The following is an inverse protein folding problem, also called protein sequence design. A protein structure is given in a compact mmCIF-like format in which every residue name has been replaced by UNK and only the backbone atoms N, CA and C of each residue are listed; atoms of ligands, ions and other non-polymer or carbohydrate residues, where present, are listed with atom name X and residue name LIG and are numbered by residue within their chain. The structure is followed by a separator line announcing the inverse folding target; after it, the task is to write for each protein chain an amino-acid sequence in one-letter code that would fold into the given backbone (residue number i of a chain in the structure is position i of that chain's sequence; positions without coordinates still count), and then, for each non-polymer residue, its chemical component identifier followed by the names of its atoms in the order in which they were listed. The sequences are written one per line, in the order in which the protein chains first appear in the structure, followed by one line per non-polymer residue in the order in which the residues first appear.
data_IF_945298207073
#
_entry.id   IF_945298207073
#
_cell.length_a   1.000
_cell.length_b   1.000
_cell.length_c   1.000
_cell.angle_alpha   90.00
_cell.angle_beta   90.00
_cell.angle_gamma   90.00
#
_symmetry.space_group_name_H-M   'P 1'
#
loop_
_entity.id
_entity.type
_entity.pdbx_description
1 polymer ?
#
# COMPACT_ATOMS: atom_id res chain seq x y z
N UNK A 1 -36.12 -23.17 -28.70
CA UNK A 1 -35.47 -21.30 -29.57
C UNK A 1 -34.58 -21.33 -28.58
N UNK A 2 -34.89 -20.87 -26.79
CA UNK A 2 -35.08 -20.58 -25.64
C UNK A 2 -33.13 -20.47 -25.67
N UNK A 3 -32.95 -21.97 -25.40
CA UNK A 3 -31.30 -22.52 -25.35
C UNK A 3 -30.53 -22.11 -26.09
N UNK A 4 -31.37 -21.92 -27.91
CA UNK A 4 -30.45 -21.20 -28.48
C UNK A 4 -29.64 -19.78 -28.78
N UNK A 5 -30.74 -19.43 -28.54
CA UNK A 5 -30.48 -17.80 -28.02
C UNK A 5 -29.49 -17.58 -26.64
N UNK A 6 -29.74 -18.32 -26.00
CA UNK A 6 -28.97 -18.15 -24.56
C UNK A 6 -27.87 -18.43 -24.71
N UNK A 7 -27.16 -19.67 -26.02
CA UNK A 7 -26.10 -20.24 -25.67
C UNK A 7 -25.41 -19.05 -26.69
N UNK A 8 -26.03 -18.34 -27.89
CA UNK A 8 -25.70 -17.36 -28.88
C UNK A 8 -24.82 -16.05 -27.67
N UNK A 9 -26.50 -15.36 -27.00
CA UNK A 9 -25.89 -14.35 -25.94
C UNK A 9 -24.37 -14.61 -25.29
N UNK A 10 -24.37 -15.91 -24.35
CA UNK A 10 -23.31 -16.40 -23.54
C UNK A 10 -21.78 -16.15 -24.68
N UNK A 11 -22.15 -16.71 -25.77
CA UNK A 11 -20.79 -16.64 -26.56
C UNK A 11 -20.17 -15.65 -26.58
N UNK A 12 -21.73 -15.04 -27.38
CA UNK A 12 -21.62 -13.63 -27.68
C UNK A 12 -20.47 -12.61 -26.96
N UNK A 13 -21.54 -12.35 -25.64
CA UNK A 13 -20.80 -11.78 -24.51
C UNK A 13 -19.24 -12.16 -24.02
N UNK A 14 -19.23 -13.04 -24.09
CA UNK A 14 -17.15 -13.82 -23.71
C UNK A 14 -16.48 -13.26 -25.14
N UNK A 15 -17.05 -13.66 -26.23
CA UNK A 15 -16.00 -13.01 -27.53
C UNK A 15 -15.91 -11.74 -26.98
N UNK A 16 -16.95 -10.56 -26.63
CA UNK A 16 -16.64 -9.43 -26.23
C UNK A 16 -15.48 -9.08 -25.40
N UNK A 17 -15.70 -9.44 -24.40
CA UNK A 17 -14.81 -9.51 -22.98
C UNK A 17 -13.40 -9.75 -23.64
N UNK A 18 -13.49 -10.71 -24.51
CA UNK A 18 -12.33 -11.57 -25.12
C UNK A 18 -11.58 -10.22 -26.08
N UNK A 19 -12.22 -9.50 -26.75
CA UNK A 19 -11.76 -8.64 -27.96
C UNK A 19 -11.89 -7.51 -27.57
N UNK A 20 -12.75 -6.89 -26.26
CA UNK A 20 -12.44 -5.97 -25.19
C UNK A 20 -10.84 -5.80 -24.66
N UNK A 21 -10.32 -7.33 -23.82
CA UNK A 21 -9.10 -7.03 -23.03
C UNK A 21 -8.20 -7.31 -23.88
N UNK A 22 -8.31 -8.11 -25.25
CA UNK A 22 -6.93 -8.24 -25.68
C UNK A 22 -6.73 -7.70 -27.24
N UNK A 23 -7.62 -6.88 -27.84
CA UNK A 23 -7.29 -6.74 -28.85
C UNK A 23 -8.31 -4.92 -29.17
N UNK A 24 -8.61 -4.33 -28.27
CA UNK A 24 -9.20 -3.08 -28.40
C UNK A 24 -8.17 -2.28 -26.59
N UNK A 25 -8.07 -3.14 -25.90
CA UNK A 25 -7.17 -2.28 -24.52
C UNK A 25 -5.78 -2.16 -25.47
N UNK A 26 -5.65 -0.61 -25.36
CA UNK A 26 -4.33 -0.44 -25.59
C UNK A 26 -2.83 -0.97 -25.10
N UNK A 27 -2.31 -0.87 -26.32
CA UNK A 27 -0.62 -1.30 -26.17
C UNK A 27 -0.06 -0.65 -25.96
N UNK A 28 0.68 -0.54 -24.69
CA UNK A 28 1.68 0.35 -24.25
C UNK A 28 3.23 -0.18 -24.62
N UNK A 29 3.75 1.04 -24.90
CA UNK A 29 4.93 0.94 -24.58
C UNK A 29 5.86 1.41 -23.77
N UNK A 30 6.66 0.56 -23.26
CA UNK A 30 7.49 0.66 -21.56
C UNK A 30 8.54 1.15 -21.68
N UNK A 31 9.38 2.36 -20.99
CA UNK A 31 10.39 2.92 -20.71
C UNK A 31 11.46 1.42 -20.35
N UNK A 32 12.40 1.79 -20.29
CA UNK A 32 13.56 0.78 -20.01
C UNK A 32 13.45 1.56 -18.72
N UNK A 33 13.54 0.25 -17.38
CA UNK A 33 13.79 0.53 -16.28
C UNK A 33 15.13 1.02 -15.76
N UNK A 34 15.44 1.99 -14.95
CA UNK A 34 16.38 2.87 -14.27
C UNK A 34 16.34 3.27 -12.69
N UNK A 35 17.45 2.83 -12.35
CA UNK A 35 17.35 2.96 -11.06
C UNK A 35 17.23 4.56 -10.64
N UNK A 36 16.97 5.15 -9.22
CA UNK A 36 17.31 6.42 -9.14
C UNK A 36 18.69 6.55 -9.00
N UNK A 37 18.64 7.72 -9.60
CA UNK A 37 19.66 8.71 -9.79
C UNK A 37 19.55 10.33 -9.54
N UNK A 38 21.19 10.46 -9.06
CA UNK A 38 20.79 11.95 -8.81
C UNK A 38 22.53 11.88 -7.80
N UNK A 39 22.68 13.43 -7.63
CA UNK A 39 23.24 13.70 -6.63
C UNK A 39 23.11 14.02 -5.14
N UNK A 40 21.46 14.68 -4.86
CA UNK A 40 21.09 14.72 -3.73
C UNK A 40 20.21 13.44 -3.34
N UNK A 41 19.68 13.53 -2.57
CA UNK A 41 18.68 12.51 -1.59
C UNK A 41 17.48 13.10 -1.27
N UNK A 42 16.39 12.70 -1.92
CA UNK A 42 14.77 12.68 -1.08
C UNK A 42 14.57 11.48 -0.01
N UNK A 43 13.98 12.25 0.86
CA UNK A 43 13.90 11.66 2.40
C UNK A 43 12.18 12.13 2.89
N UNK A 44 11.42 11.54 2.86
CA UNK A 44 10.32 11.43 2.85
C UNK A 44 10.11 12.02 4.73
N UNK A 45 10.90 11.62 5.24
CA UNK A 45 11.05 12.07 6.87
C UNK A 45 12.04 13.22 7.54
N UNK A 46 12.70 13.97 6.69
CA UNK A 46 13.24 14.83 6.34
C UNK A 46 12.69 15.93 8.01
N UNK A 47 11.47 16.56 8.05
CA UNK A 47 11.14 16.90 8.82
C UNK A 47 10.20 15.68 9.74
N UNK A 48 9.95 14.53 10.43
CA UNK A 48 9.96 13.43 10.99
C UNK A 48 9.83 14.32 12.28
N UNK A 49 8.01 14.09 12.76
CA UNK A 49 7.71 14.78 14.24
C UNK A 49 6.81 13.72 15.00
N UNK A 50 7.47 12.68 15.80
CA UNK A 50 6.36 11.87 16.19
C UNK A 50 4.54 11.23 16.35
N UNK A 51 4.50 13.23 16.38
CA UNK A 51 3.26 13.76 17.04
C UNK A 51 2.39 13.93 15.70
N UNK A 52 2.66 13.65 14.70
CA UNK A 52 1.78 14.10 13.04
C UNK A 52 1.65 13.02 12.61
N UNK A 53 1.96 11.73 13.47
CA UNK A 53 1.92 10.41 12.75
C UNK A 53 0.88 9.79 13.31
N UNK A 54 -0.69 8.93 12.52
CA UNK A 54 -1.74 8.45 12.57
C UNK A 54 -1.65 7.18 12.21
N UNK A 55 -2.16 6.14 13.05
CA UNK A 55 -2.20 4.79 12.26
C UNK A 55 -3.38 4.57 11.34
N UNK A 56 -3.56 4.09 10.14
CA UNK A 56 -4.03 4.03 9.18
C UNK A 56 -4.74 2.36 9.00
N UNK A 57 -5.58 1.66 8.75
CA UNK A 57 -5.94 0.59 8.06
C UNK A 57 -7.03 1.18 6.62
N UNK A 58 -6.45 0.91 5.74
CA UNK A 58 -7.57 1.07 4.48
C UNK A 58 -8.44 -0.09 3.83
N UNK A 59 -8.11 -1.39 4.23
CA UNK A 59 -8.29 -2.16 3.42
C UNK A 59 -9.20 -3.49 4.50
N UNK A 60 -10.56 -3.10 4.68
CA UNK A 60 -11.54 -4.28 5.36
C UNK A 60 -12.83 -4.17 3.72
N UNK A 61 -13.09 -5.28 4.55
CA UNK A 61 -14.37 -5.67 3.50
C UNK A 61 -15.94 -5.92 4.69
N UNK A 62 -16.76 -5.89 4.41
CA UNK A 62 -18.42 -5.86 4.81
C UNK A 62 -19.15 -7.32 4.27
N UNK A 63 -20.09 -7.60 4.74
CA UNK A 63 -21.41 -8.47 3.60
C UNK A 63 -21.92 -7.21 3.03
N UNK A 64 -21.26 -7.50 1.67
CA UNK A 64 -21.71 -6.54 0.19
C UNK A 64 -22.19 -7.48 -0.86
N UNK A 65 -23.13 -6.68 -1.90
CA UNK A 65 -23.63 -7.54 -2.82
C UNK A 65 -24.54 -8.56 -2.40
N UNK A 66 -25.21 -8.33 -1.32
CA UNK A 66 -26.06 -8.99 -1.03
C UNK A 66 -25.88 -10.87 -0.95
N UNK A 67 -24.47 -10.54 -0.06
CA UNK A 67 -23.62 -11.82 0.44
C UNK A 67 -22.76 -12.51 -0.88
N UNK A 68 -22.79 -12.29 -2.05
CA UNK A 68 -22.10 -12.34 -3.16
C UNK A 68 -20.52 -12.42 -2.49
N UNK A 69 -19.95 -11.85 -1.84
CA UNK A 69 -18.65 -11.26 -1.83
C UNK A 69 -18.49 -11.86 -0.55
N UNK A 70 -17.40 -12.32 0.21
CA UNK A 70 -16.82 -13.36 1.29
C UNK A 70 -16.91 -12.08 2.23
N UNK A 71 -16.96 -11.12 2.73
CA UNK A 71 -17.33 -9.95 3.49
C UNK A 71 -18.00 -10.17 4.55
N UNK A 72 -17.90 -10.37 5.70
CA UNK A 72 -19.02 -10.75 6.72
C UNK A 72 -19.22 -9.42 7.88
N UNK A 73 -20.08 -9.51 8.56
CA UNK A 73 -20.57 -7.71 9.66
C UNK A 73 -20.40 -6.87 8.62
N UNK A 74 -20.72 -5.67 9.72
CA UNK A 74 -21.03 -4.42 8.34
C UNK A 74 -20.12 -3.92 8.99
N UNK A 75 -20.19 -2.38 7.94
CA UNK A 75 -19.29 -1.60 8.54
C UNK A 75 -19.18 -1.10 9.82
N UNK A 76 -20.06 -0.72 10.93
CA UNK A 76 -20.18 -0.80 12.36
C UNK A 76 -19.05 -1.57 13.39
N UNK A 77 -18.73 -2.69 12.58
CA UNK A 77 -18.00 -3.71 12.96
C UNK A 77 -16.65 -3.11 12.75
N UNK A 78 -16.67 -2.95 11.74
CA UNK A 78 -15.14 -2.29 11.40
C UNK A 78 -14.80 -1.09 11.64
N UNK A 79 -16.06 -0.28 11.45
CA UNK A 79 -15.14 0.55 12.74
C UNK A 79 -15.00 0.99 13.77
N UNK A 80 -16.13 0.22 15.03
CA UNK A 80 -15.33 -0.11 16.08
C UNK A 80 -14.22 -0.91 16.64
N UNK A 81 -14.20 -1.64 15.79
CA UNK A 81 -12.57 -2.62 15.85
C UNK A 81 -11.35 -1.51 15.79
N UNK A 82 -11.32 -0.67 14.61
CA UNK A 82 -10.10 0.11 14.42
C UNK A 82 -10.08 1.45 15.63
N UNK A 83 -11.01 1.83 16.10
CA UNK A 83 -11.79 3.24 16.71
C UNK A 83 -11.09 2.30 18.28
N UNK A 84 -11.41 1.17 18.34
CA UNK A 84 -11.13 0.61 20.08
C UNK A 84 -9.69 0.63 20.04
N UNK A 85 -8.86 0.15 19.00
CA UNK A 85 -7.20 0.30 18.63
C UNK A 85 -6.61 1.57 18.67
N UNK A 86 -7.28 2.69 18.70
CA UNK A 86 -6.72 3.90 18.35
C UNK A 86 -6.08 4.51 16.80
N UNK A 87 -6.76 3.88 15.85
CA UNK A 87 -6.42 4.17 14.39
C UNK A 87 -7.49 5.66 14.37
N UNK A 88 -6.69 6.19 13.59
CA UNK A 88 -7.15 7.98 13.28
C UNK A 88 -7.76 7.86 12.00
N UNK A 89 -7.49 6.84 10.88
CA UNK A 89 -7.95 6.70 9.79
C UNK A 89 -8.68 5.20 9.37
N UNK A 90 -9.61 4.68 9.01
CA UNK A 90 -9.79 3.34 8.90
C UNK A 90 -10.63 4.02 7.28
N UNK A 91 -11.16 2.81 6.83
CA UNK A 91 -11.68 2.80 5.37
C UNK A 91 -12.51 0.95 5.47
N UNK A 92 -13.79 1.13 5.21
CA UNK A 92 -14.20 0.16 4.27
C UNK A 92 -14.07 -0.04 2.88
N UNK A 93 -13.62 -0.71 2.47
CA UNK A 93 -13.32 -1.21 1.17
C UNK A 93 -13.85 -2.12 0.34
N UNK A 94 -15.26 -2.41 0.24
CA UNK A 94 -15.58 -2.89 -0.52
C UNK A 94 -15.48 -3.32 -1.72
N UNK A 95 -15.57 -4.47 -2.13
CA UNK A 95 -15.28 -4.89 -3.91
C UNK A 95 -16.40 -3.83 -4.67
N UNK A 96 -15.78 -3.06 -5.76
CA UNK A 96 -16.32 -2.28 -6.36
C UNK A 96 -17.31 -1.52 -5.93
N UNK A 97 -17.57 -0.79 -5.06
CA UNK A 97 -17.95 0.08 -4.27
C UNK A 97 -17.27 0.60 -2.80
N UNK A 98 -18.14 2.01 -3.12
CA UNK A 98 -17.76 2.66 -1.89
C UNK A 98 -18.92 2.62 -0.51
N UNK A 99 -18.79 2.62 0.08
CA UNK A 99 -19.28 2.54 1.98
C UNK A 99 -19.30 3.57 2.17
N UNK A 100 -20.80 4.23 2.73
CA UNK A 100 -21.21 5.62 3.31
C UNK A 100 -21.67 5.71 4.88
N UNK A 101 -21.04 4.25 4.93
CA UNK A 101 -20.81 4.35 6.65
C UNK A 101 -20.12 5.30 7.11
N UNK A 102 -20.31 6.65 8.04
CA UNK A 102 -19.55 7.88 8.36
C UNK A 102 -19.41 8.91 7.63
N UNK A 103 -19.85 8.48 6.65
CA UNK A 103 -19.95 9.84 5.56
C UNK A 103 -19.64 11.44 6.23
N UNK A 104 -20.59 11.68 7.38
CA UNK A 104 -20.97 13.11 7.47
C UNK A 104 -19.24 13.10 8.64
N UNK A 105 -18.67 12.34 8.82
CA UNK A 105 -17.84 12.64 9.93
C UNK A 105 -16.59 12.97 8.69
N UNK A 106 -16.02 13.87 9.17
CA UNK A 106 -14.59 14.53 8.96
C UNK A 106 -13.59 13.77 8.28
N UNK A 107 -12.97 12.50 9.20
CA UNK A 107 -12.27 11.72 8.92
C UNK A 107 -12.57 10.48 7.79
N UNK A 108 -13.87 10.74 7.68
CA UNK A 108 -14.04 9.63 6.68
C UNK A 108 -13.60 9.19 5.57
N UNK A 109 -13.00 7.93 5.12
CA UNK A 109 -12.38 8.03 3.99
C UNK A 109 -12.92 6.92 2.95
N UNK A 110 -13.48 7.68 2.01
CA UNK A 110 -14.09 7.00 0.76
C UNK A 110 -13.38 5.86 0.02
N UNK A 111 -13.48 4.52 0.34
CA UNK A 111 -12.84 4.06 -0.57
C UNK A 111 -13.39 2.34 -1.34
N UNK A 112 -12.63 2.06 -2.00
CA UNK A 112 -13.07 0.41 -2.70
C UNK A 112 -12.32 -0.22 -3.42
N UNK A 113 -12.41 -1.71 -3.19
CA UNK A 113 -10.89 -2.05 -3.94
C UNK A 113 -11.69 -2.25 -5.61
N UNK A 114 -10.68 -2.13 -6.48
CA UNK A 114 -11.23 -2.38 -7.57
C UNK A 114 -10.64 -3.91 -7.81
N UNK A 115 -11.21 -4.35 -8.45
CA UNK A 115 -11.09 -5.81 -9.05
C UNK A 115 -11.66 -7.21 -9.25
N UNK A 116 -12.74 -7.56 -9.90
CA UNK A 116 -13.29 -8.79 -10.27
C UNK A 116 -12.98 -9.60 -11.05
N UNK A 117 -11.42 -9.57 -11.70
CA UNK A 117 -10.81 -10.50 -12.18
C UNK A 117 -10.72 -11.82 -11.52
N UNK A 118 -10.77 -12.70 -12.25
CA UNK A 118 -10.01 -14.11 -12.52
C UNK A 118 -8.52 -14.27 -11.38
N UNK A 119 -7.70 -13.54 -11.73
CA UNK A 119 -6.12 -13.44 -11.33
C UNK A 119 -6.32 -13.13 -9.92
N UNK A 120 -7.37 -12.19 -9.40
CA UNK A 120 -6.93 -11.50 -8.35
C UNK A 120 -5.95 -10.19 -8.11
N UNK A 121 -5.55 -9.52 -9.59
CA UNK A 121 -5.07 -8.34 -9.44
C UNK A 121 -6.13 -7.04 -9.47
N UNK A 122 -6.08 -6.79 -7.51
CA UNK A 122 -6.80 -5.94 -7.24
C UNK A 122 -6.24 -4.81 -6.99
N UNK A 123 -6.71 -3.41 -6.86
CA UNK A 123 -6.26 -2.30 -6.46
C UNK A 123 -7.25 -1.87 -5.88
N UNK A 124 -6.79 -0.74 -4.46
CA UNK A 124 -7.40 -0.15 -3.46
C UNK A 124 -7.61 1.41 -4.31
N UNK A 125 -8.46 2.03 -4.36
CA UNK A 125 -8.80 3.51 -4.28
C UNK A 125 -9.48 4.24 -3.47
N UNK A 126 -8.26 4.93 -2.46
CA UNK A 126 -8.41 5.48 -1.41
C UNK A 126 -8.86 7.04 -1.89
N UNK A 127 -9.90 7.81 -0.77
CA UNK A 127 -10.19 9.10 -1.34
C UNK A 127 -11.01 9.22 -2.63
N UNK A 128 -11.70 7.77 -3.30
CA UNK A 128 -12.61 7.90 -4.30
C UNK A 128 -13.69 8.83 -4.33
N UNK A 129 -13.99 9.16 -5.59
CA UNK A 129 -14.84 10.24 -5.82
C UNK A 129 -15.82 9.18 -6.66
N UNK A 130 -15.83 8.51 -7.09
CA UNK A 130 -16.68 7.49 -7.67
C UNK A 130 -16.12 5.92 -8.02
N UNK A 131 -16.81 4.95 -8.45
CA UNK A 131 -16.88 3.65 -8.69
C UNK A 131 -16.11 3.55 -10.39
N UNK A 132 -14.41 3.07 -10.50
CA UNK A 132 -14.53 2.82 -11.95
C UNK A 132 -14.79 1.49 -11.99
N UNK A 133 -15.85 1.26 -13.59
CA UNK A 133 -16.27 -0.13 -13.38
C UNK A 133 -15.36 -1.01 -14.53
N UNK A 134 -14.27 -0.31 -14.45
CA UNK A 134 -14.20 -0.89 -16.33
C UNK A 134 -12.61 -2.42 -15.47
N UNK A 135 -13.28 -2.92 -15.38
CA UNK A 135 -12.21 -4.39 -15.29
C UNK A 135 -11.79 -5.28 -16.47
N UNK A 136 -11.11 -6.25 -16.88
CA UNK A 136 -10.45 -7.40 -17.20
C UNK A 136 -10.21 -8.39 -17.00
N UNK A 137 -11.73 -9.34 -17.33
CA UNK A 137 -11.94 -10.62 -16.32
C UNK A 137 -10.62 -11.61 -16.25
N UNK A 138 -10.26 -11.56 -17.29
CA UNK A 138 -9.06 -13.07 -18.25
C UNK A 138 -7.88 -12.62 -17.35
N UNK A 139 -6.50 -13.44 -17.28
CA UNK A 139 -5.32 -13.39 -17.24
C UNK A 139 -4.80 -11.91 -18.08
N UNK A 140 -4.11 -10.75 -17.38
CA UNK A 140 -4.29 -9.74 -17.23
C UNK A 140 -2.46 -9.71 -17.88
N UNK A 141 -2.15 -8.72 -19.11
CA UNK A 141 -1.31 -8.33 -20.04
C UNK A 141 -0.56 -7.51 -19.24
N UNK A 142 0.80 -6.99 -19.41
CA UNK A 142 1.01 -5.75 -18.68
C UNK A 142 0.47 -4.25 -19.41
N UNK A 143 0.36 -4.37 -20.48
CA UNK A 143 -0.85 -3.64 -21.10
C UNK A 143 -2.43 -3.65 -20.44
N UNK A 144 -3.08 -4.48 -20.27
CA UNK A 144 -4.02 -4.38 -19.47
C UNK A 144 -3.86 -3.73 -17.84
N UNK A 145 -2.67 -3.96 -17.39
CA UNK A 145 -2.37 -3.29 -16.06
C UNK A 145 -2.53 -2.10 -15.76
N UNK A 146 -1.86 -1.72 -16.82
CA UNK A 146 -1.29 -0.02 -17.42
C UNK A 146 -2.86 0.95 -17.22
N UNK A 147 -3.33 0.29 -18.29
CA UNK A 147 -4.27 0.70 -18.60
C UNK A 147 -5.30 0.76 -17.61
N UNK A 148 -5.90 -0.22 -16.91
CA UNK A 148 -6.27 -0.23 -15.52
C UNK A 148 -6.18 1.01 -14.75
N UNK A 149 -4.38 1.13 -14.06
CA UNK A 149 -4.30 1.86 -13.40
C UNK A 149 -3.92 3.54 -13.99
N UNK A 150 -4.45 3.55 -15.14
CA UNK A 150 -3.82 5.28 -16.10
C UNK A 150 -5.87 5.41 -15.31
N UNK A 151 -6.69 4.90 -15.65
CA UNK A 151 -8.12 4.97 -15.48
C UNK A 151 -8.51 5.14 -13.94
N UNK A 152 -7.64 4.46 -13.01
CA UNK A 152 -8.44 4.73 -11.62
C UNK A 152 -7.37 6.16 -11.26
N UNK A 153 -6.10 6.49 -12.00
CA UNK A 153 -5.50 7.73 -11.42
C UNK A 153 -5.99 8.55 -11.93
N UNK A 154 -7.22 8.47 -12.96
CA UNK A 154 -7.43 9.95 -13.09
C UNK A 154 -8.47 10.78 -12.48
N UNK A 155 -8.66 10.17 -11.44
CA UNK A 155 -9.19 10.58 -10.00
C UNK A 155 -8.04 11.54 -9.08
N UNK A 156 -7.98 12.28 -9.80
CA UNK A 156 -6.57 13.33 -9.02
C UNK A 156 -7.00 13.64 -7.11
N UNK A 157 -7.95 13.61 -7.08
CA UNK A 157 -8.79 13.31 -5.79
C UNK A 157 -8.37 11.85 -5.01
N UNK A 158 -7.74 11.27 -5.43
CA UNK A 158 -7.75 9.60 -4.81
C UNK A 158 -6.26 9.03 -5.01
N UNK A 159 -5.98 8.36 -4.09
CA UNK A 159 -4.39 7.64 -4.17
C UNK A 159 -4.81 5.81 -4.39
N UNK A 160 -3.93 5.74 -5.59
CA UNK A 160 -4.20 4.31 -6.13
C UNK A 160 -2.72 3.30 -5.30
N UNK A 161 -3.49 2.33 -4.78
CA UNK A 161 -2.85 1.07 -4.18
C UNK A 161 -2.73 0.09 -5.07
N UNK A 162 -1.84 -0.90 -5.23
CA UNK A 162 -1.58 -1.99 -5.61
C UNK A 162 -1.75 -3.48 -4.59
N UNK A 163 -3.04 -4.34 -3.94
CA UNK A 163 -3.27 -4.41 -3.09
C UNK A 163 -2.49 -5.76 -3.30
N UNK A 164 -2.18 -6.29 -2.28
CA UNK A 164 -1.35 -7.87 -1.92
C UNK A 164 -0.84 -8.51 -3.29
N UNK A 165 0.07 -7.52 -3.91
CA UNK A 165 0.75 -7.96 -5.27
C UNK A 165 1.48 -9.44 -5.15
N UNK A 166 1.44 -10.37 -4.42
CA UNK A 166 2.60 -11.06 -4.42
C UNK A 166 0.54 -12.66 -4.05
N UNK A 167 -0.39 -12.55 -4.00
CA UNK A 167 -1.51 -13.07 -4.11
C UNK A 167 -1.57 -14.01 -5.12
N UNK A 168 -1.56 -14.74 -5.07
CA UNK A 168 -1.85 -16.01 -6.15
C UNK A 168 -1.30 -15.64 -7.66
N UNK A 169 -1.78 -15.17 -9.27
CA UNK A 169 -1.65 -14.64 -10.18
C UNK A 169 -1.45 -13.63 -9.99
N UNK A 170 -1.83 -12.19 -8.91
CA UNK A 170 -2.55 -11.41 -9.77
C UNK A 170 -1.18 -10.46 -10.31
N UNK A 171 -0.17 -10.15 -9.70
CA UNK A 171 0.77 -9.81 -10.84
C UNK A 171 2.74 -10.89 -10.36
N UNK A 172 3.31 -9.99 -11.53
CA UNK A 172 4.64 -10.78 -11.19
C UNK A 172 5.36 -9.72 -11.17
N UNK A 173 6.35 -10.20 -10.16
CA UNK A 173 7.05 -8.75 -9.20
C UNK A 173 7.81 -8.09 -10.71
N UNK A 174 8.24 -8.90 -11.72
CA UNK A 174 8.60 -8.25 -12.66
C UNK A 174 8.27 -7.25 -13.56
N UNK A 175 6.70 -7.15 -13.49
CA UNK A 175 5.63 -5.87 -13.74
C UNK A 175 6.29 -4.62 -13.36
N UNK A 176 6.17 -4.60 -11.72
CA UNK A 176 6.77 -3.65 -11.13
C UNK A 176 7.64 -2.50 -11.74
N UNK A 177 8.48 -3.69 -12.61
CA UNK A 177 9.90 -2.76 -13.42
C UNK A 177 9.15 -1.68 -14.28
N UNK A 178 7.82 -2.00 -14.54
CA UNK A 178 7.08 -1.09 -15.76
C UNK A 178 6.17 -0.07 -15.23
N UNK A 179 5.25 -0.65 -14.21
CA UNK A 179 3.77 -0.37 -14.12
C UNK A 179 4.25 1.07 -13.50
N UNK A 180 3.40 2.17 -13.56
CA UNK A 180 3.37 3.81 -13.20
C UNK A 180 1.60 3.71 -12.98
N UNK A 181 1.89 5.01 -12.68
CA UNK A 181 0.18 5.71 -12.19
C UNK A 181 -0.39 4.86 -10.78
N UNK A 182 0.67 4.19 -10.18
CA UNK A 182 -0.14 4.02 -8.59
C UNK A 182 0.73 4.84 -7.39
N UNK A 183 -0.10 5.03 -6.14
CA UNK A 183 1.09 5.52 -5.72
C UNK A 183 1.44 4.79 -3.87
N UNK A 184 1.20 3.65 -3.29
CA UNK A 184 1.49 2.61 -2.93
C UNK A 184 1.12 1.36 -3.59
N UNK A 185 2.21 0.58 -2.73
CA UNK A 185 2.17 -0.84 -2.75
C UNK A 185 1.58 -1.49 -1.28
N UNK A 186 0.83 -2.50 -0.89
CA UNK A 186 0.55 -2.83 -0.07
C UNK A 186 1.01 -4.36 0.30
N UNK A 187 2.53 -3.77 0.90
CA UNK A 187 3.67 -4.86 1.05
C UNK A 187 3.49 -5.58 2.66
N UNK A 188 2.74 -4.98 3.21
CA UNK A 188 1.77 -5.83 4.45
C UNK A 188 0.95 -6.18 4.41
N UNK A 189 0.17 -7.16 4.08
CA UNK A 189 -1.02 -8.03 3.49
C UNK A 189 -1.10 -9.23 5.00
N UNK A 190 -1.90 -9.79 5.73
CA UNK A 190 -2.44 -11.02 5.99
C UNK A 190 -2.11 -12.49 5.58
N UNK A 191 -2.44 -12.34 4.29
CA UNK A 191 -2.05 -12.78 2.75
C UNK A 191 -0.53 -13.35 3.09
N UNK A 192 0.27 -12.30 2.50
CA UNK A 192 1.52 -12.10 1.99
C UNK A 192 1.84 -11.12 2.06
N UNK A 193 3.15 -11.33 2.61
CA UNK A 193 4.33 -10.03 2.72
C UNK A 193 5.31 -9.43 1.00
N UNK A 194 5.24 -8.83 0.79
CA UNK A 194 5.55 -8.43 -0.30
C UNK A 194 6.53 -7.72 -0.65
N UNK A 195 7.80 -7.63 0.19
CA UNK A 195 9.19 -7.21 -0.11
C UNK A 195 9.51 -7.09 -1.67
N UNK A 196 9.68 -8.09 -2.03
CA UNK A 196 10.42 -8.51 -3.51
C UNK A 196 9.51 -7.66 -4.61
N UNK A 197 8.27 -7.38 -4.66
CA UNK A 197 7.53 -6.58 -5.25
C UNK A 197 8.09 -5.26 -5.29
N UNK A 198 8.03 -4.73 -3.41
CA UNK A 198 8.20 -3.58 -3.62
C UNK A 198 9.86 -3.17 -3.78
N UNK A 199 11.01 -4.03 -3.48
CA UNK A 199 12.46 -3.25 -3.92
C UNK A 199 12.60 -3.88 -5.24
N UNK A 200 11.55 -4.76 -5.95
CA UNK A 200 11.49 -4.46 -7.55
C UNK A 200 11.26 -3.17 -8.14
N UNK A 201 10.43 -2.45 -7.67
CA UNK A 201 9.75 -1.12 -8.39
C UNK A 201 10.63 -0.29 -7.52
N UNK A 202 11.33 0.23 -6.54
CA UNK A 202 12.28 0.71 -6.10
C UNK A 202 13.77 0.85 -6.78
N UNK A 203 13.98 -0.55 -7.20
CA UNK A 203 15.14 -0.81 -7.86
C UNK A 203 15.49 -0.15 -9.49
N UNK A 204 14.06 0.05 -9.59
CA UNK A 204 14.20 0.60 -11.22
C UNK A 204 13.28 1.69 -10.92
N UNK A 205 13.67 2.49 -9.86
CA UNK A 205 12.98 3.80 -9.96
C UNK A 205 11.59 4.64 -9.48
N UNK A 206 10.44 3.63 -9.43
CA UNK A 206 9.42 3.59 -9.29
C UNK A 206 9.89 4.14 -7.54
N UNK A 207 9.27 5.41 -7.27
CA UNK A 207 8.97 5.49 -5.55
C UNK A 207 7.37 5.28 -5.47
N UNK A 208 7.09 4.20 -4.88
CA UNK A 208 5.84 3.80 -4.31
C UNK A 208 5.72 3.51 -3.10
N UNK A 209 4.89 4.15 -2.29
CA UNK A 209 4.62 4.25 -0.53
C UNK A 209 4.24 2.87 0.02
N UNK A 210 5.14 2.57 0.98
CA UNK A 210 4.31 1.34 1.53
C UNK A 210 3.44 1.30 1.93
N UNK A 211 2.16 0.64 2.37
CA UNK A 211 1.13 0.82 3.40
C UNK A 211 1.37 -1.42 3.64
N UNK A 212 0.30 -1.04 5.05
CA UNK A 212 -0.39 -2.24 5.26
C UNK A 212 -1.40 -2.08 6.06
N UNK A 213 -2.28 -3.33 5.39
CA UNK A 213 -3.49 -3.54 5.84
C UNK A 213 -3.71 -4.86 6.27
N UNK A 214 -4.95 -5.16 6.79
CA UNK A 214 -5.61 -6.18 7.15
C UNK A 214 -6.40 -6.97 6.32
N UNK A 215 -6.66 -6.77 5.27
CA UNK A 215 -7.61 -7.18 4.66
C UNK A 215 -8.51 -8.06 4.89
N UNK A 216 -9.17 -7.45 5.98
CA UNK A 216 -10.10 -7.98 6.97
C UNK A 216 -10.99 -8.48 6.25
N UNK A 217 -11.66 -9.89 6.77
CA UNK A 217 -13.09 -10.12 5.49
C UNK A 217 -13.75 -10.45 6.75
N UNK A 218 -13.82 -9.74 7.81
CA UNK A 218 -14.39 -10.54 9.60
C UNK A 218 -13.61 -9.59 10.21
N UNK A 219 -14.38 -8.27 11.00
CA UNK A 219 -14.13 -7.39 12.08
C UNK A 219 -14.24 -8.21 13.12
N UNK A 220 -15.64 -9.04 13.18
CA UNK A 220 -15.49 -9.17 14.48
C UNK A 220 -15.02 -10.65 14.61
N UNK A 221 -14.39 -10.89 13.91
CA UNK A 221 -12.92 -11.62 14.44
C UNK A 221 -11.61 -11.28 14.79
N UNK A 222 -11.63 -10.91 16.34
CA UNK A 222 -10.86 -9.96 16.62
C UNK A 222 -9.42 -10.66 16.40
N UNK A 223 -8.77 -11.66 15.80
CA UNK A 223 -7.54 -11.68 15.18
C UNK A 223 -7.11 -11.44 13.78
N UNK A 224 -8.33 -11.33 13.28
CA UNK A 224 -7.86 -10.54 11.69
C UNK A 224 -7.80 -9.51 11.99
N UNK A 225 -8.05 -8.20 12.69
CA UNK A 225 -7.75 -6.85 12.70
C UNK A 225 -6.42 -6.57 13.83
N UNK A 226 -5.93 -5.71 13.06
CA UNK A 226 -5.15 -5.04 14.06
C UNK A 226 -3.40 -5.95 14.27
N UNK A 227 -3.42 -6.98 13.11
CA UNK A 227 -2.33 -7.41 12.36
C UNK A 227 -0.83 -6.65 11.63
N UNK A 228 -1.66 -5.75 10.70
CA UNK A 228 -0.81 -4.92 10.19
C UNK A 228 -1.44 -3.25 10.06
N UNK A 229 -0.53 -2.38 10.06
CA UNK A 229 -1.36 -1.27 9.83
C UNK A 229 -0.04 -0.17 9.15
N UNK A 230 -1.02 1.12 8.19
CA UNK A 230 -0.26 2.26 8.05
C UNK A 230 0.47 3.04 8.99
N UNK A 231 1.66 3.89 9.62
CA UNK A 231 1.50 5.30 9.98
C UNK A 231 1.23 6.24 9.00
N UNK A 232 0.78 7.07 9.25
CA UNK A 232 0.21 8.28 8.05
C UNK A 232 0.85 9.79 8.36
N UNK A 233 1.67 10.21 8.26
CA UNK A 233 1.75 11.49 8.51
C UNK A 233 0.47 12.62 7.79
N UNK A 234 0.00 12.50 9.38
CA UNK A 234 -1.59 13.68 9.16
C UNK A 234 -1.75 14.29 10.46
N UNK A 235 -0.96 15.70 10.69
CA UNK A 235 -0.98 16.45 11.87
C UNK A 235 -2.72 17.01 11.94
N UNK A 236 -3.13 17.31 10.82
CA UNK A 236 -4.38 17.75 10.72
C UNK A 236 -5.71 16.88 10.71
N UNK A 237 -4.77 15.73 10.63
CA UNK A 237 -6.25 14.24 10.40
C UNK A 237 -7.01 14.48 9.71
N UNK A 238 -6.34 15.15 8.08
CA UNK A 238 -7.52 15.42 7.30
C UNK A 238 -7.52 14.13 5.83
N UNK A 239 -8.45 13.74 5.33
CA UNK A 239 -8.26 12.56 4.14
C UNK A 239 -7.68 13.60 3.19
N UNK A 240 -7.18 15.05 2.73
CA UNK A 240 -6.46 15.32 2.23
C UNK A 240 -4.74 15.36 2.27
N UNK A 241 -4.77 14.91 3.61
CA UNK A 241 -3.21 14.68 4.09
C UNK A 241 -3.14 13.35 4.34
N UNK A 242 -4.19 12.37 4.42
CA UNK A 242 -4.37 11.11 3.90
C UNK A 242 -3.46 10.96 2.24
N UNK A 243 -4.36 11.50 1.85
CA UNK A 243 -4.18 11.20 0.11
C UNK A 243 -2.76 11.44 0.27
N UNK A 244 -2.14 12.79 0.44
CA UNK A 244 -0.64 13.30 -0.20
C UNK A 244 0.19 12.33 0.78
N UNK A 245 0.22 11.88 1.86
CA UNK A 245 1.13 11.01 2.52
C UNK A 245 1.37 9.55 1.90
N UNK A 246 0.01 9.20 1.26
CA UNK A 246 0.29 8.30 0.55
C UNK A 246 0.84 8.08 -0.80
N UNK A 247 0.94 9.00 -1.56
CA UNK A 247 1.96 9.78 -2.75
C UNK A 247 3.00 10.63 -2.26
N UNK A 248 3.51 11.20 -1.45
CA UNK A 248 4.26 11.51 -1.24
C UNK A 248 5.51 10.81 -0.04
N UNK A 249 4.85 9.15 -0.16
CA UNK A 249 6.25 8.05 0.74
C UNK A 249 6.04 8.56 2.12
N UNK A 250 5.14 9.77 3.03
CA UNK A 250 5.04 9.78 4.12
C UNK A 250 3.80 8.86 4.91
N UNK A 251 4.60 7.57 4.83
CA UNK A 251 3.91 6.63 5.62
C UNK A 251 4.83 5.31 6.03
N UNK A 252 4.61 4.73 7.10
CA UNK A 252 5.15 3.89 7.49
C UNK A 252 4.96 2.32 7.39
N UNK A 253 5.09 1.44 7.12
CA UNK A 253 4.47 0.06 7.30
C UNK A 253 4.53 -0.52 8.79
N UNK A 254 3.81 -0.86 9.36
CA UNK A 254 3.71 -1.79 10.71
C UNK A 254 3.22 -2.91 10.87
N UNK A 255 4.66 -3.71 11.19
CA UNK A 255 3.99 -5.14 11.33
C UNK A 255 3.66 -5.45 13.14
N UNK A 256 2.38 -6.09 13.77
CA UNK A 256 2.26 -5.96 15.18
C UNK A 256 2.37 -7.56 15.09
N UNK A 257 2.71 -7.71 16.04
CA UNK A 257 3.45 -9.26 16.51
C UNK A 257 2.47 -10.16 16.59
N UNK A 258 2.10 -11.30 16.20
CA UNK A 258 1.16 -12.39 16.04
C UNK A 258 1.31 -13.61 17.18
N UNK A 259 1.06 -13.31 18.38
CA UNK A 259 0.94 -14.10 19.36
C UNK A 259 -0.70 -15.10 19.31
N UNK A 260 -0.71 -16.28 19.65
CA UNK A 260 -1.98 -16.67 19.36
C UNK A 260 -2.64 -16.75 21.13
N UNK A 261 -1.84 -16.73 22.05
CA UNK A 261 -2.18 -16.25 23.07
C UNK A 261 -2.65 -14.80 24.00
N UNK A 262 -2.21 -13.73 22.55
CA UNK A 262 -2.54 -12.28 22.92
C UNK A 262 -3.72 -11.68 22.66
N UNK A 263 -4.31 -11.37 23.55
CA UNK A 263 -6.01 -10.89 23.77
C UNK A 263 -6.17 -10.11 23.15
N UNK A 264 -7.21 -9.57 22.91
CA UNK A 264 -7.64 -8.57 21.77
C UNK A 264 -7.04 -6.95 22.17
N UNK A 265 -7.57 -7.07 23.83
CA UNK A 265 -7.33 -5.64 24.56
C UNK A 265 -5.77 -5.57 24.59
N UNK A 266 -4.77 -6.51 24.55
CA UNK A 266 -3.86 -6.26 25.24
C UNK A 266 -3.05 -5.58 23.38
N UNK A 267 -3.60 -6.73 22.46
CA UNK A 267 -3.04 -5.55 21.09
C UNK A 267 -3.34 -4.09 20.61
N UNK A 268 -4.80 -3.95 21.00
CA UNK A 268 -5.44 -2.35 21.14
C UNK A 268 -4.61 -1.92 22.07
N UNK A 269 -4.40 -1.93 23.26
CA UNK A 269 -3.42 -1.38 24.00
C UNK A 269 -2.00 -1.15 23.51
N UNK A 270 -1.60 -2.14 22.78
CA UNK A 270 -0.06 -2.23 22.25
C UNK A 270 0.03 -0.93 20.93
N UNK A 271 -0.95 -1.02 20.56
CA UNK A 271 -1.03 -0.12 18.91
C UNK A 271 -1.42 1.49 19.63
N UNK A 272 -2.48 1.22 20.31
CA UNK A 272 -2.46 2.79 21.29
C UNK A 272 -1.40 3.43 21.81
N UNK A 273 -0.28 2.67 22.11
CA UNK A 273 1.08 3.16 22.26
C UNK A 273 2.39 2.81 21.32
N UNK A 274 1.89 2.83 20.08
CA UNK A 274 3.02 2.23 19.34
C UNK A 274 3.64 4.03 18.85
N UNK A 275 5.17 3.36 19.05
CA UNK A 275 5.93 4.90 18.90
C UNK A 275 6.81 4.12 18.31
N UNK A 276 7.20 4.49 17.37
CA UNK A 276 8.67 4.12 16.15
C UNK A 276 9.83 4.31 16.84
N UNK A 277 9.93 5.46 17.75
CA UNK A 277 11.26 5.56 18.69
C UNK A 277 12.08 6.54 17.54
N UNK A 278 11.68 6.46 16.51
CA UNK A 278 12.44 7.41 15.22
C UNK A 278 12.59 8.91 15.73
N UNK A 279 13.60 9.80 15.88
CA UNK A 279 13.85 11.33 16.44
C UNK A 279 14.45 12.22 15.40
N UNK A 280 15.14 11.16 13.94
CA UNK A 280 15.30 11.96 13.21
C UNK A 280 15.98 11.04 11.92
N UNK A 281 15.65 11.36 11.31
CA UNK A 281 16.42 10.41 9.91
C UNK A 281 17.07 11.52 8.76
N UNK A 282 18.07 11.31 8.57
CA UNK A 282 18.46 12.19 7.45
C UNK A 282 20.11 11.94 6.34
N UNK A 283 20.43 12.21 5.60
CA UNK A 283 21.92 12.13 4.67
C UNK A 283 22.07 13.51 4.63
N UNK A 284 23.42 13.25 5.55
CA UNK A 284 24.51 14.07 5.63
C UNK A 284 25.83 13.38 5.10
N UNK A 285 26.80 14.61 4.91
CA UNK A 285 28.44 14.33 4.38
C UNK A 285 28.53 12.74 4.07
N UNK A 286 27.06 12.11 2.85
CA UNK A 286 27.26 10.97 2.44
C UNK A 286 27.27 9.92 3.10
N UNK A 287 26.75 10.23 4.46
CA UNK A 287 25.76 9.28 5.40
C UNK A 287 24.60 8.92 5.43
N UNK A 288 24.00 8.03 5.66
CA UNK A 288 22.62 7.94 6.15
C UNK A 288 22.49 7.96 7.80
N UNK A 289 21.83 8.66 8.17
CA UNK A 289 21.80 8.47 9.96
C UNK A 289 20.39 8.56 9.90
N UNK A 290 20.34 8.26 11.28
CA UNK A 290 19.20 7.94 12.07
C UNK A 290 19.47 7.81 13.51
N UNK A 291 18.80 8.90 14.07
CA UNK A 291 18.49 8.64 15.79
C UNK A 291 17.33 8.38 16.36
N UNK A 292 16.87 7.50 17.60
CA UNK A 292 16.28 6.71 18.56
C UNK A 292 15.83 7.27 19.71
N UNK A 293 15.08 7.63 19.95
CA UNK A 293 14.92 8.41 21.55
C UNK A 293 14.87 7.12 22.51
N UNK A 294 15.14 5.90 22.63
CA UNK A 294 15.08 4.52 22.72
C UNK A 294 16.06 3.50 22.20
N UNK A 295 16.28 2.22 22.57
CA UNK A 295 16.97 0.95 22.09
C UNK A 295 15.99 0.91 20.80
N UNK A 296 16.56 0.47 19.83
CA UNK A 296 15.75 -0.33 18.75
C UNK A 296 16.12 -1.64 18.28
N UNK A 297 15.36 -2.80 17.97
CA UNK A 297 16.14 -4.04 17.78
C UNK A 297 15.96 -4.07 16.18
N UNK A 298 17.00 -5.26 16.09
CA UNK A 298 16.71 -5.94 14.71
C UNK A 298 17.09 -4.69 13.44
N UNK A 299 17.97 -3.84 13.87
CA UNK A 299 17.48 -2.78 12.51
C UNK A 299 18.43 -3.45 11.46
N UNK A 300 17.64 -3.09 10.18
CA UNK A 300 17.72 -3.23 8.96
C UNK A 300 17.80 -2.39 8.21
N UNK A 301 18.89 -2.36 7.11
CA UNK A 301 18.98 -1.42 6.25
C UNK A 301 19.08 -2.48 4.90
N UNK A 302 18.30 -1.79 3.84
CA UNK A 302 18.44 -2.67 2.48
C UNK A 302 18.58 -2.21 1.61
N UNK A 303 19.09 -2.09 0.17
CA UNK A 303 19.29 -1.23 -0.42
C UNK A 303 18.81 -1.94 -2.04
N UNK A 304 19.74 -1.34 -3.40
CA UNK A 304 19.17 -2.02 -4.44
C UNK A 304 19.12 -3.60 -4.51
N UNK A 305 18.35 -4.11 -5.38
CA UNK A 305 17.69 -5.50 -6.10
C UNK A 305 17.39 -6.16 -4.24
N UNK A 306 16.84 -5.59 -3.35
CA UNK A 306 16.66 -5.85 -1.99
C UNK A 306 17.92 -6.39 -1.47
N UNK A 307 18.92 -6.20 -1.43
CA UNK A 307 20.45 -6.70 -0.75
C UNK A 307 20.47 -5.66 0.53
N UNK A 308 21.01 -6.24 1.28
CA UNK A 308 20.94 -5.54 2.73
C UNK A 308 22.29 -5.28 3.25
N UNK A 309 22.21 -3.80 3.36
CA UNK A 309 23.81 -2.90 3.18
C UNK A 309 24.28 -3.10 4.92
N UNK A 310 23.34 -3.19 5.77
CA UNK A 310 23.34 -3.09 7.37
C UNK A 310 22.57 -3.99 7.78
N UNK A 311 23.01 -4.71 9.09
CA UNK A 311 22.54 -5.12 10.04
C UNK A 311 22.66 -4.80 11.48
N UNK A 312 22.33 -4.65 13.01
CA UNK A 312 22.11 -4.59 13.97
C UNK A 312 21.34 -4.88 15.35
N UNK A 313 21.63 -5.84 15.88
CA UNK A 313 20.92 -6.34 16.82
C UNK A 313 20.33 -5.89 18.16
N UNK A 314 20.64 -4.55 18.01
CA UNK A 314 20.06 -3.47 18.93
C UNK A 314 20.90 -1.87 18.35
N UNK A 315 20.24 -0.78 18.66
CA UNK A 315 20.87 0.37 17.89
C UNK A 315 20.12 1.37 18.88
N UNK A 316 21.00 2.45 19.48
CA UNK A 316 20.57 4.21 19.51
C UNK A 316 20.57 5.36 18.43
N UNK A 317 21.44 4.80 17.04
CA UNK A 317 21.75 5.51 16.02
C UNK A 317 22.42 4.63 15.20
N UNK A 318 21.77 4.96 13.90
CA UNK A 318 22.47 4.44 12.93
C UNK A 318 23.25 5.50 12.02
N UNK A 319 24.84 4.87 11.19
CA UNK A 319 25.37 5.73 10.76
C UNK A 319 26.00 4.60 9.42
N UNK A 320 25.80 4.76 8.48
CA UNK A 320 25.85 4.14 7.16
C UNK A 320 26.44 4.61 6.18
N UNK A 321 28.14 4.21 5.52
CA UNK A 321 28.17 5.35 4.64
C UNK A 321 27.68 4.70 3.50
N UNK A 322 27.24 6.14 2.46
CA UNK A 322 26.38 5.66 1.04
C UNK A 322 27.40 5.49 -0.10
N UNK A 323 27.25 4.24 -0.58
CA UNK A 323 28.11 4.25 -1.87
C UNK A 323 27.36 4.46 -3.36
N UNK A 324 28.41 4.61 -4.38
CA UNK A 324 27.64 4.63 -5.49
C UNK A 324 26.58 3.91 -5.92
N UNK A 325 26.65 2.81 -5.88
CA UNK A 325 25.74 1.93 -6.01
C UNK A 325 24.40 1.78 -5.26
N UNK A 326 24.59 2.70 -4.38
CA UNK A 326 23.22 2.45 -3.28
C UNK A 326 21.93 3.51 -3.80
N UNK A 327 21.42 3.51 -4.58
CA UNK A 327 20.33 4.31 -4.85
C UNK A 327 19.30 4.57 -4.64
N UNK A 328 19.14 3.73 -3.43
CA UNK A 328 17.68 3.90 -2.55
C UNK A 328 18.63 2.49 -0.86
N UNK A 329 17.92 3.63 0.01
CA UNK A 329 18.03 2.77 1.15
C UNK A 329 16.87 3.16 2.10
N UNK A 330 16.52 2.11 2.44
CA UNK A 330 15.34 2.65 3.46
C UNK A 330 15.59 1.16 5.09
N UNK A 331 15.01 1.75 5.86
CA UNK A 331 15.29 0.82 6.95
C UNK A 331 14.14 0.19 7.54
N UNK A 332 14.29 -0.65 8.32
CA UNK A 332 13.32 -1.68 9.41
C UNK A 332 13.75 -2.00 10.03
N UNK A 333 13.11 -1.72 11.80
CA UNK A 333 13.55 -2.20 13.00
C UNK A 333 12.31 -2.89 13.85
N UNK A 334 12.32 -3.19 14.92
CA UNK A 334 11.88 -3.65 15.67
C UNK A 334 11.52 -2.24 17.72
N UNK A 335 10.93 -2.78 17.93
CA UNK A 335 10.55 -1.77 19.30
C UNK A 335 10.54 -3.35 20.03
N UNK A 336 10.95 -3.28 21.43
CA UNK A 336 11.19 -4.39 22.44
C UNK A 336 9.77 -5.14 22.74
N UNK A 337 8.55 -4.27 22.01
CA UNK A 337 7.27 -4.91 22.33
C UNK A 337 7.36 -6.20 21.68
N UNK A 338 7.93 -5.86 19.99
CA UNK A 338 7.96 -6.65 18.92
C UNK A 338 7.12 -6.25 18.32
N UNK A 339 6.63 -4.60 18.02
CA UNK A 339 6.18 -4.06 16.66
C UNK A 339 7.74 -3.57 15.57
N UNK A 340 7.07 -4.38 14.82
CA UNK A 340 8.04 -4.27 13.35
C UNK A 340 8.00 -2.89 12.13
N UNK A 341 8.59 -1.68 12.11
CA UNK A 341 8.31 -0.86 11.34
C UNK A 341 9.28 -0.94 10.36
N UNK A 342 8.49 -0.22 8.80
CA UNK A 342 9.14 -0.56 7.60
C UNK A 342 9.15 0.93 6.97
N UNK A 343 10.11 1.62 6.81
CA UNK A 343 10.13 3.33 6.37
C UNK A 343 10.25 2.64 4.69
N UNK A 344 9.91 3.79 4.17
CA UNK A 344 9.89 4.15 2.92
C UNK A 344 11.73 4.53 2.55
N UNK A 345 12.05 4.41 1.20
CA UNK A 345 13.61 4.89 1.37
C UNK A 345 14.04 5.91 1.18
N UNK A 346 15.17 6.39 1.48
CA UNK A 346 15.85 7.71 0.93
C UNK A 346 16.50 7.41 -0.42
N UNK A 347 16.34 8.04 -1.35
CA UNK A 347 16.75 7.55 -2.54
C UNK A 347 17.29 8.60 -3.05
N UNK A 348 18.02 8.34 -4.40
CA UNK A 348 18.93 9.56 -4.65
C UNK A 348 17.68 10.04 -5.94
N UNK A 349 17.54 11.55 -5.87
CA UNK A 349 17.01 12.39 -6.53
C UNK A 349 17.19 13.39 -7.22
N UNK A 350 17.31 13.82 -8.05
CA UNK A 350 17.54 15.47 -8.62
C UNK A 350 16.75 16.51 -8.79
N UNK A 351 15.07 15.96 -8.69
CA UNK A 351 13.89 16.83 -9.13
C UNK A 351 12.71 15.80 -8.13
N UNK A 352 11.46 15.90 -8.11
CA UNK A 352 10.18 15.52 -7.73
C UNK A 352 10.54 13.73 -8.00
N UNK A 353 10.29 13.10 -6.61
CA UNK A 353 10.07 11.41 -6.64
C UNK A 353 8.42 11.14 -6.90
N UNK A 354 8.55 10.04 -7.20
CA UNK A 354 6.84 9.73 -7.78
C UNK A 354 6.53 8.84 -8.57
N UNK A 355 5.80 7.55 -8.47
CA UNK A 355 5.21 7.07 -10.07
C UNK A 355 4.39 7.46 -10.51
N UNK A 356 3.89 8.66 -10.70
CA UNK A 356 2.39 8.97 -11.73
C UNK A 356 3.41 9.44 -12.69
N UNK A 357 3.04 9.53 -14.02
CA UNK A 357 3.41 9.95 -15.34
C UNK A 357 2.72 11.47 -15.36
N UNK A 358 3.54 12.64 -15.77
CA UNK A 358 3.70 13.41 -16.25
C UNK A 358 2.44 14.15 -17.38
N UNK A 359 2.97 12.92 -18.17
CA UNK A 359 2.16 13.13 -19.82
C UNK A 359 1.09 11.86 -19.58
N UNK A 360 -0.10 12.14 -20.55
CA UNK A 360 -0.91 11.03 -20.96
C UNK A 360 0.00 10.48 -22.08
N UNK A 361 -0.57 8.90 -22.49
CA UNK A 361 0.06 7.87 -23.32
C UNK A 361 -0.03 9.34 -24.71
#
# INVERSE_FOLDING_TARGET
MVKRSLFLAVTAGLAYLVIDQYVVCPTYRFEAPRPFRGERFFNPYADFRPQDWTLANLHAHTASWLGVTNGRGGAADVYEAYDSMGYGFHAVSDYMRINRHGADAAAWVPAYEHGYNIPKSHRLVVGAGKVTWKDYPFPLTLSNRQDLLDRLSEDTGSAVVINHPAMRIGYNAADLKFLTNYDALEVLNAYEIAFRYWDTALSNGHFVSIVGNDDTHDAGNRRSVGRFATLVHAPGRTRAELIRSLREGRTIGVQVPQRADMPFSAKAAMLRRADTRLTRLWVDSGMLRADFAALVIDLEVVGQSGTVRFRADTALHLRLPIGPADTYLRIAYSTPDGIRYHFNPVCRADGPVGNRRTTAP
#
